data_IF_122159126783
#
_entry.id   IF_122159126783
#
_cell.length_a   1.000
_cell.length_b   1.000
_cell.length_c   1.000
_cell.angle_alpha   90.00
_cell.angle_beta   90.00
_cell.angle_gamma   90.00
#
_symmetry.space_group_name_H-M   'P 1'
#
loop_
_entity.id
_entity.type
_entity.pdbx_description
1 polymer ?
#
# COMPACT_ATOMS: atom_id res chain seq x y z
N UNK A 1 -21.07 -0.41 20.23
CA UNK A 1 -21.99 0.37 20.92
C UNK A 1 -21.28 1.31 22.60
N UNK A 2 -20.30 0.86 22.87
CA UNK A 2 -19.19 1.51 24.22
C UNK A 2 -18.82 2.49 23.24
N UNK A 3 -18.17 2.77 22.43
CA UNK A 3 -17.27 4.02 22.02
C UNK A 3 -18.65 5.17 21.57
N UNK A 4 -19.62 4.75 21.11
CA UNK A 4 -20.65 5.05 20.26
C UNK A 4 -21.50 6.34 21.74
N UNK A 5 -21.27 5.87 22.72
CA UNK A 5 -21.77 5.99 23.70
C UNK A 5 -21.04 7.23 24.80
N UNK A 6 -20.01 7.77 24.25
CA UNK A 6 -18.80 8.54 25.20
C UNK A 6 -18.73 9.90 24.26
N UNK A 7 -19.06 9.84 22.71
CA UNK A 7 -18.90 10.53 22.24
C UNK A 7 -19.82 12.39 22.08
N UNK A 8 -19.22 13.30 22.31
CA UNK A 8 -19.55 13.82 22.50
C UNK A 8 -20.49 15.29 20.96
N UNK A 9 -20.95 16.24 21.05
CA UNK A 9 -21.98 16.80 19.65
C UNK A 9 -20.55 17.07 18.60
N UNK A 10 -19.19 18.03 19.85
CA UNK A 10 -18.25 18.53 19.13
C UNK A 10 -17.37 17.12 18.45
N UNK A 11 -16.94 16.36 18.90
CA UNK A 11 -16.34 15.10 18.07
C UNK A 11 -16.43 14.98 17.12
N UNK A 12 -14.97 14.83 16.53
CA UNK A 12 -14.84 14.28 15.48
C UNK A 12 -14.79 12.30 15.30
N UNK A 13 -14.84 12.07 14.70
CA UNK A 13 -14.81 10.54 14.62
C UNK A 13 -14.71 9.80 13.47
N UNK A 14 -12.91 9.29 13.41
CA UNK A 14 -12.49 9.57 11.88
C UNK A 14 -12.45 7.49 12.35
N UNK A 15 -13.08 7.15 11.22
CA UNK A 15 -12.88 5.31 10.94
C UNK A 15 -11.81 5.07 9.82
N UNK A 16 -11.02 4.08 10.15
CA UNK A 16 -10.15 3.68 8.60
C UNK A 16 -10.86 2.26 8.70
N UNK A 17 -10.75 1.83 6.88
CA UNK A 17 -11.06 0.63 6.26
C UNK A 17 -12.53 1.01 6.03
N UNK A 18 -13.03 0.37 4.93
CA UNK A 18 -14.19 0.45 4.31
C UNK A 18 -15.55 -1.36 5.35
N UNK A 19 -14.57 -2.06 5.66
CA UNK A 19 -15.07 -2.96 6.91
C UNK A 19 -15.43 -2.30 8.07
N UNK A 20 -14.47 -1.50 8.83
CA UNK A 20 -15.16 -0.75 10.00
C UNK A 20 -15.78 0.28 9.70
N UNK A 21 -16.42 1.21 8.66
CA UNK A 21 -16.60 2.11 8.22
C UNK A 21 -18.63 1.20 7.97
N UNK A 22 -18.61 0.39 7.88
CA UNK A 22 -20.12 -0.33 7.68
C UNK A 22 -20.62 -0.52 8.97
N UNK A 23 -19.54 -1.02 9.93
CA UNK A 23 -20.18 -1.57 11.27
C UNK A 23 -19.96 -0.08 11.86
N UNK A 24 -19.51 0.74 11.78
CA UNK A 24 -19.85 1.91 12.61
C UNK A 24 -21.37 2.80 12.12
N UNK A 25 -21.45 3.11 10.97
CA UNK A 25 -22.41 3.60 10.08
C UNK A 25 -23.78 2.57 10.55
N UNK A 26 -23.61 1.21 10.41
CA UNK A 26 -24.41 0.37 11.12
C UNK A 26 -24.76 0.64 12.81
N UNK A 27 -23.99 0.91 13.40
CA UNK A 27 -24.33 1.43 14.85
C UNK A 27 -24.56 3.04 15.11
N UNK A 28 -24.08 3.72 14.25
CA UNK A 28 -24.25 5.02 14.04
C UNK A 28 -25.96 5.29 14.02
N UNK A 29 -26.87 4.71 13.26
CA UNK A 29 -28.19 4.71 12.99
C UNK A 29 -29.10 3.98 14.31
N UNK A 30 -28.51 3.93 14.96
CA UNK A 30 -29.01 4.29 16.37
C UNK A 30 -28.53 5.19 17.43
N UNK A 31 -28.20 6.29 16.73
CA UNK A 31 -27.24 7.04 17.13
C UNK A 31 -28.55 8.67 17.42
N UNK A 32 -28.70 9.35 18.19
CA UNK A 32 -29.10 9.75 18.01
C UNK A 32 -28.23 12.38 18.06
N UNK A 33 -26.89 11.75 18.62
CA UNK A 33 -26.06 12.66 18.25
C UNK A 33 -25.14 13.07 17.36
N UNK A 34 -25.11 14.06 16.54
CA UNK A 34 -24.43 14.70 15.24
C UNK A 34 -23.37 14.76 15.51
N UNK A 35 -21.98 13.99 15.58
CA UNK A 35 -20.60 14.14 15.30
C UNK A 35 -19.95 14.56 14.01
N UNK A 36 -18.60 14.64 13.84
CA UNK A 36 -18.46 14.76 12.51
C UNK A 36 -17.70 13.40 11.99
N UNK A 37 -18.24 12.82 10.98
CA UNK A 37 -17.46 11.44 10.87
C UNK A 37 -17.16 11.51 9.43
N UNK A 38 -15.64 10.65 9.41
CA UNK A 38 -14.98 10.49 8.75
C UNK A 38 -14.50 9.44 8.34
N UNK A 39 -15.04 8.76 6.90
CA UNK A 39 -14.07 7.14 6.58
C UNK A 39 -12.76 7.43 5.99
N UNK A 40 -11.99 6.86 6.21
CA UNK A 40 -10.74 6.63 5.48
C UNK A 40 -11.34 4.83 5.04
N UNK A 41 -10.73 5.25 3.73
CA UNK A 41 -10.70 4.09 2.79
C UNK A 41 -9.33 3.91 2.11
N UNK A 42 -8.46 2.51 2.72
CA UNK A 42 -7.37 1.95 2.63
C UNK A 42 -7.03 1.16 1.21
N UNK A 43 -8.11 1.43 0.53
CA UNK A 43 -8.11 0.31 -0.33
C UNK A 43 -9.59 -0.55 -0.63
N UNK A 44 -9.97 -0.73 -1.92
CA UNK A 44 -11.22 -1.26 -1.82
C UNK A 44 -11.39 -2.64 -1.72
N UNK A 45 -10.27 -3.14 -1.53
CA UNK A 45 -10.27 -4.69 -1.26
C UNK A 45 -10.81 -6.18 -1.88
N UNK A 46 -11.27 -7.13 -1.74
CA UNK A 46 -11.90 -8.40 -2.01
C UNK A 46 -13.27 -7.91 -2.98
N UNK A 47 -14.26 -7.10 -1.95
CA UNK A 47 -15.53 -6.32 -2.69
C UNK A 47 -15.33 -5.47 -3.67
N UNK A 48 -14.44 -5.55 -4.26
CA UNK A 48 -14.31 -4.77 -5.68
C UNK A 48 -13.42 -5.55 -6.28
N UNK A 49 -13.12 -6.40 -6.68
CA UNK A 49 -12.08 -7.49 -7.34
C UNK A 49 -12.97 -7.88 -8.40
N UNK A 50 -12.31 -8.52 -9.52
CA UNK A 50 -13.22 -9.33 -10.33
C UNK A 50 -13.58 -10.67 -9.77
N UNK A 51 -13.31 -11.34 -9.13
CA UNK A 51 -14.04 -12.02 -8.40
C UNK A 51 -15.27 -12.60 -8.56
N UNK A 52 -16.02 -13.71 -9.16
CA UNK A 52 -17.68 -13.40 -9.24
C UNK A 52 -18.42 -13.36 -8.59
N UNK A 53 -17.86 -14.33 -7.38
CA UNK A 53 -18.49 -14.23 -5.62
C UNK A 53 -18.67 -12.91 -4.95
N UNK A 54 -17.50 -12.08 -5.23
CA UNK A 54 -17.35 -10.59 -5.07
C UNK A 54 -18.19 -9.56 -5.54
N UNK A 55 -18.59 -10.06 -7.09
CA UNK A 55 -19.20 -9.44 -7.81
C UNK A 55 -21.12 -9.22 -7.76
N UNK A 56 -20.97 -10.70 -7.09
CA UNK A 56 -22.52 -10.81 -6.81
C UNK A 56 -22.85 -10.14 -5.03
N UNK A 57 -21.82 -10.98 -4.49
CA UNK A 57 -22.00 -9.46 -3.03
C UNK A 57 -22.13 -8.12 -3.25
N UNK A 58 -21.24 -7.34 -3.81
CA UNK A 58 -21.13 -5.94 -4.33
C UNK A 58 -22.46 -5.29 -4.76
N UNK A 59 -23.10 -6.46 -5.97
CA UNK A 59 -24.50 -6.39 -5.96
C UNK A 59 -25.71 -6.41 -4.67
N UNK A 60 -25.67 -7.05 -4.53
CA UNK A 60 -26.28 -7.35 -2.94
C UNK A 60 -26.58 -6.42 -1.78
N UNK A 61 -25.22 -5.90 -1.55
CA UNK A 61 -24.63 -4.83 -0.46
C UNK A 61 -25.24 -3.52 -1.08
N UNK A 62 -25.22 -3.32 -2.19
CA UNK A 62 -25.07 -1.91 -3.03
C UNK A 62 -25.98 -0.83 -2.34
N UNK A 63 -26.96 -1.57 -2.45
CA UNK A 63 -28.01 -0.34 -1.57
C UNK A 63 -27.86 -0.53 0.18
N UNK A 64 -27.84 -0.84 0.48
CA UNK A 64 -27.35 -0.42 2.35
C UNK A 64 -26.21 0.05 2.26
N UNK A 65 -24.90 -0.27 1.48
CA UNK A 65 -23.75 0.84 1.09
C UNK A 65 -23.62 2.10 0.74
N UNK A 66 -24.57 1.93 0.26
CA UNK A 66 -25.08 3.63 -0.46
C UNK A 66 -25.60 3.97 0.51
N UNK A 67 -26.61 3.66 1.28
CA UNK A 67 -27.29 4.22 2.47
C UNK A 67 -26.66 4.17 3.38
N UNK A 68 -25.83 3.45 4.03
CA UNK A 68 -24.92 4.01 5.09
C UNK A 68 -24.39 4.56 5.15
N UNK A 69 -23.13 4.71 4.28
CA UNK A 69 -22.52 5.89 4.03
C UNK A 69 -22.75 7.19 3.53
N UNK A 70 -23.97 7.06 2.93
CA UNK A 70 -24.01 8.74 2.47
C UNK A 70 -24.65 8.99 3.96
N UNK A 71 -25.52 8.55 4.51
CA UNK A 71 -26.18 8.87 6.00
C UNK A 71 -25.31 9.23 7.33
N UNK A 72 -23.88 8.42 7.52
CA UNK A 72 -23.45 8.04 8.06
C UNK A 72 -22.17 9.35 8.55
N UNK A 73 -21.30 9.56 6.93
CA UNK A 73 -20.09 9.98 6.93
C UNK A 73 -20.31 11.28 6.34
N UNK A 74 -19.45 12.20 6.95
CA UNK A 74 -19.60 13.65 6.05
C UNK A 74 -18.43 14.27 5.59
N UNK A 75 -17.42 13.27 5.11
CA UNK A 75 -16.34 13.07 4.22
C UNK A 75 -15.84 11.68 4.32
N UNK A 76 -15.28 11.38 2.74
CA UNK A 76 -14.52 10.10 2.86
C UNK A 76 -13.07 10.76 2.34
N UNK A 77 -12.45 10.17 2.46
CA UNK A 77 -10.54 9.95 2.04
C UNK A 77 -10.01 9.08 1.86
N UNK A 78 -9.72 8.74 0.17
CA UNK A 78 -8.99 7.55 -0.43
C UNK A 78 -7.74 7.95 -0.30
N UNK A 79 -6.60 6.75 -0.88
CA UNK A 79 -5.75 6.57 -1.21
C UNK A 79 -5.24 6.52 -2.40
N UNK A 80 -5.72 6.67 -3.40
CA UNK A 80 -5.98 6.86 -4.88
C UNK A 80 -7.01 7.28 -5.78
N UNK A 81 -6.59 8.14 -6.68
CA UNK A 81 -8.21 8.89 -7.49
C UNK A 81 -8.93 7.35 -8.07
N UNK A 82 -8.49 6.69 -8.39
CA UNK A 82 -9.25 4.84 -9.20
C UNK A 82 -10.24 4.30 -8.04
N UNK A 83 -9.50 4.04 -6.56
CA UNK A 83 -10.82 3.84 -5.72
C UNK A 83 -11.69 5.06 -5.77
N UNK A 84 -11.28 6.36 -5.60
CA UNK A 84 -12.16 7.38 -4.94
C UNK A 84 -13.76 7.46 -6.36
N UNK A 85 -12.94 7.29 -7.33
CA UNK A 85 -13.56 6.97 -8.52
C UNK A 85 -14.69 6.18 -8.25
N UNK A 86 -14.27 4.90 -8.62
CA UNK A 86 -14.54 3.71 -7.96
C UNK A 86 -15.65 3.53 -7.22
N UNK A 87 -15.39 4.08 -6.13
CA UNK A 87 -16.14 3.71 -4.64
C UNK A 87 -17.30 4.98 -4.68
N UNK A 88 -17.02 6.11 -5.56
CA UNK A 88 -17.96 7.06 -5.36
C UNK A 88 -19.13 6.87 -5.87
N UNK A 89 -19.08 6.40 -7.39
CA UNK A 89 -19.85 5.91 -8.59
C UNK A 89 -20.76 4.78 -7.89
N UNK A 90 -20.22 4.23 -7.34
CA UNK A 90 -20.64 2.89 -6.47
C UNK A 90 -21.61 3.00 -5.60
N UNK A 91 -21.46 3.59 -4.45
CA UNK A 91 -21.90 4.25 -3.49
C UNK A 91 -22.98 5.56 -3.32
N UNK A 92 -22.39 5.78 -4.70
CA UNK A 92 -23.36 7.40 -5.22
C UNK A 92 -22.88 8.34 -4.12
N UNK A 93 -21.76 8.62 -3.32
CA UNK A 93 -21.62 9.60 -1.97
C UNK A 93 -22.03 11.10 -2.74
N UNK A 94 -22.42 11.90 -1.94
CA UNK A 94 -23.02 13.15 -2.81
C UNK A 94 -22.16 13.84 -1.64
N UNK A 95 -21.05 13.70 -0.68
CA UNK A 95 -20.54 14.62 0.43
C UNK A 95 -19.00 14.73 -0.40
N UNK A 96 -18.44 15.59 0.69
CA UNK A 96 -16.94 15.69 0.65
C UNK A 96 -15.86 14.05 0.51
N UNK A 97 -14.82 14.51 -0.74
CA UNK A 97 -14.11 13.75 -0.47
C UNK A 97 -12.76 14.10 -1.08
N UNK A 98 -11.31 13.37 -0.73
CA UNK A 98 -10.35 13.97 -0.48
C UNK A 98 -9.31 13.23 -0.63
N UNK A 99 -8.34 12.90 -1.61
CA UNK A 99 -6.99 12.21 -1.67
C UNK A 99 -5.57 12.31 -0.87
N UNK A 100 -5.54 11.17 0.47
CA UNK A 100 -4.50 11.62 0.80
C UNK A 100 -3.78 9.95 0.55
N UNK A 101 -2.63 10.15 -0.27
CA UNK A 101 -1.93 8.99 -0.81
C UNK A 101 -1.32 7.59 -0.30
N UNK A 102 -1.60 7.90 1.11
CA UNK A 102 -0.72 6.90 2.32
C UNK A 102 -0.74 7.24 3.54
N UNK A 103 -0.47 6.24 4.72
CA UNK A 103 -0.47 6.57 5.77
C UNK A 103 1.33 7.89 6.47
N UNK A 104 1.87 7.71 5.11
CA UNK A 104 3.23 8.10 5.39
C UNK A 104 3.84 7.01 6.27
N UNK A 105 5.27 7.77 5.63
CA UNK A 105 6.61 6.78 6.07
C UNK A 105 7.38 7.50 7.06
N UNK A 106 8.19 7.00 8.18
CA UNK A 106 9.00 7.76 9.08
C UNK A 106 10.32 7.38 8.46
N UNK A 107 10.59 8.62 7.85
CA UNK A 107 11.96 8.67 7.08
C UNK A 107 13.25 8.80 7.93
N UNK A 108 13.35 9.24 9.17
CA UNK A 108 14.36 9.27 9.86
C UNK A 108 15.02 8.11 10.62
N UNK A 109 14.30 6.85 10.52
CA UNK A 109 14.75 5.44 11.02
C UNK A 109 15.19 4.88 9.80
N UNK A 110 15.02 5.10 8.47
CA UNK A 110 15.67 4.59 7.46
C UNK A 110 17.64 4.50 7.08
N UNK A 111 17.67 3.85 6.75
CA UNK A 111 19.41 3.75 6.93
C UNK A 111 19.21 3.49 4.85
N UNK A 112 19.84 4.68 4.56
CA UNK A 112 20.14 5.07 3.02
C UNK A 112 21.71 3.60 1.88
N UNK A 113 20.62 2.97 1.06
CA UNK A 113 21.64 2.16 0.89
C UNK A 113 23.31 3.48 -0.30
N UNK A 114 24.44 2.73 0.14
CA UNK A 114 25.29 3.34 -0.18
C UNK A 114 26.25 2.81 -1.31
N UNK A 115 26.07 1.70 -1.66
CA UNK A 115 26.78 0.31 -2.57
C UNK A 115 25.43 -0.02 -3.34
N UNK A 116 25.57 -0.18 -4.70
CA UNK A 116 24.52 -1.68 -5.21
C UNK A 116 26.21 -2.47 -5.74
N UNK A 117 25.52 -3.47 -5.93
CA UNK A 117 26.29 -4.97 -6.23
C UNK A 117 25.84 -4.88 -7.94
N UNK A 118 26.96 -5.56 -8.40
CA UNK A 118 27.14 -6.02 -10.03
C UNK A 118 26.88 -7.37 -9.94
N UNK A 119 26.75 -8.08 -8.98
CA UNK A 119 26.43 -9.44 -8.93
C UNK A 119 25.66 -9.87 -7.71
N UNK A 120 25.22 -11.26 -7.90
CA UNK A 120 24.30 -11.65 -6.68
C UNK A 120 23.32 -10.61 -6.41
N UNK A 121 22.62 -10.39 -7.05
CA UNK A 121 21.44 -9.19 -6.57
C UNK A 121 20.64 -9.64 -5.83
N UNK A 122 20.49 -9.08 -4.72
CA UNK A 122 19.41 -9.33 -3.52
C UNK A 122 17.80 -8.98 -3.67
N UNK A 123 17.21 -9.57 -4.04
CA UNK A 123 15.81 -9.53 -4.46
C UNK A 123 14.85 -9.32 -3.10
N UNK A 124 14.11 -8.39 -2.55
CA UNK A 124 13.57 -8.72 -0.91
C UNK A 124 12.06 -8.24 -1.86
N UNK A 125 11.34 -9.63 -0.94
CA UNK A 125 9.42 -8.78 -0.85
C UNK A 125 9.47 -9.27 0.75
N UNK A 126 8.60 -7.94 0.99
CA UNK A 126 8.92 -8.26 2.43
C UNK A 126 7.21 -7.36 3.11
N UNK A 127 6.13 -8.92 3.43
CA UNK A 127 4.90 -7.88 3.06
C UNK A 127 4.20 -9.21 4.63
N UNK A 128 2.99 -9.01 5.05
CA UNK A 128 2.05 -10.17 5.44
C UNK A 128 1.82 -11.33 4.95
N UNK A 129 1.89 -12.52 5.45
CA UNK A 129 1.99 -13.75 4.54
C UNK A 129 0.49 -14.11 4.67
N UNK A 130 -0.21 -13.61 3.75
CA UNK A 130 -1.69 -13.51 3.29
C UNK A 130 -1.57 -13.93 1.58
N UNK A 131 -2.92 -14.41 0.88
CA UNK A 131 -2.49 -14.68 -0.55
C UNK A 131 -2.89 -13.40 -1.29
N UNK A 132 -3.36 -12.58 -0.94
CA UNK A 132 -3.88 -11.56 -1.58
C UNK A 132 -2.42 -10.46 -2.31
N UNK A 133 -1.05 -10.96 -1.13
CA UNK A 133 -0.01 -10.71 -1.41
C UNK A 133 1.06 -11.24 -2.62
N UNK A 134 0.73 -12.39 -3.67
CA UNK A 134 0.87 -12.72 -4.06
C UNK A 134 2.29 -13.79 -3.45
N UNK A 135 2.48 -14.17 -2.95
CA UNK A 135 3.52 -15.26 -2.24
C UNK A 135 3.87 -16.13 -2.85
N UNK A 136 3.15 -17.24 -4.04
CA UNK A 136 3.03 -18.34 -4.56
C UNK A 136 3.77 -17.30 -5.66
N UNK A 137 3.43 -16.37 -5.94
CA UNK A 137 3.68 -16.27 -7.60
C UNK A 137 5.43 -15.61 -6.94
N UNK A 138 5.75 -15.48 -5.86
CA UNK A 138 7.36 -14.96 -5.72
C UNK A 138 7.95 -16.02 -5.61
N UNK A 139 7.61 -17.32 -5.25
CA UNK A 139 8.18 -18.65 -4.69
C UNK A 139 7.74 -19.20 -6.42
N UNK A 140 7.22 -19.39 -7.35
CA UNK A 140 7.35 -19.64 -8.37
C UNK A 140 8.04 -19.06 -9.55
N UNK A 141 8.52 -17.34 -9.33
CA UNK A 141 9.18 -16.35 -9.94
C UNK A 141 10.73 -17.21 -9.00
N UNK A 142 11.13 -16.90 -8.10
CA UNK A 142 12.35 -17.47 -7.47
C UNK A 142 12.47 -18.76 -7.78
N UNK A 143 11.78 -19.54 -7.86
CA UNK A 143 11.83 -21.23 -8.50
C UNK A 143 12.62 -21.07 -9.95
N UNK A 144 11.99 -20.23 -11.02
CA UNK A 144 12.24 -19.85 -12.58
C UNK A 144 13.44 -19.60 -12.68
N UNK A 145 13.85 -18.68 -11.80
CA UNK A 145 15.35 -17.91 -11.23
C UNK A 145 16.21 -18.24 -10.65
N UNK A 146 15.82 -19.76 -9.91
CA UNK A 146 16.98 -20.37 -9.30
C UNK A 146 18.62 -20.51 -10.03
N UNK A 147 18.69 -20.48 -11.08
CA UNK A 147 19.53 -20.59 -11.46
C UNK A 147 20.40 -19.55 -12.33
N UNK A 148 20.26 -18.21 -12.19
CA UNK A 148 20.13 -17.13 -12.48
C UNK A 148 20.90 -15.90 -11.26
N UNK A 149 21.85 -15.12 -11.15
CA UNK A 149 22.40 -13.83 -10.04
C UNK A 149 21.98 -13.98 -9.39
N UNK A 150 20.74 -13.89 -9.24
CA UNK A 150 19.86 -13.76 -8.12
C UNK A 150 19.46 -14.31 -6.77
N UNK A 151 19.58 -13.71 -5.62
CA UNK A 151 19.25 -14.12 -4.35
C UNK A 151 17.75 -13.58 -3.98
N UNK A 152 16.71 -14.33 -3.23
CA UNK A 152 15.58 -14.40 -3.50
C UNK A 152 15.37 -14.00 -1.81
N UNK A 153 14.88 -13.72 -1.42
CA UNK A 153 14.54 -13.03 0.15
C UNK A 153 12.78 -12.84 0.50
N UNK A 154 12.36 -13.54 1.64
CA UNK A 154 11.03 -13.61 1.91
C UNK A 154 10.71 -12.98 3.68
N UNK A 155 10.08 -11.50 3.32
CA UNK A 155 10.14 -11.45 5.20
C UNK A 155 8.56 -11.35 5.41
N UNK A 156 8.44 -11.46 6.04
CA UNK A 156 7.22 -11.43 7.04
C UNK A 156 6.69 -12.62 7.83
N UNK A 157 5.13 -12.24 7.85
CA UNK A 157 4.79 -13.37 9.27
C UNK A 157 3.43 -13.49 9.11
N UNK A 158 2.90 -14.81 9.29
CA UNK A 158 1.35 -15.25 9.50
C UNK A 158 0.99 -13.84 10.05
N UNK A 159 -0.70 -13.87 9.90
CA UNK A 159 -1.43 -12.79 10.15
C UNK A 159 -2.10 -13.16 10.63
N UNK A 160 -2.13 -13.66 12.23
CA UNK A 160 -3.07 -14.24 12.74
C UNK A 160 -4.47 -13.57 13.09
N UNK A 161 -5.44 -14.46 13.13
CA UNK A 161 -7.10 -14.03 12.51
C UNK A 161 -7.35 -13.19 11.62
N UNK A 162 -6.67 -12.99 10.50
CA UNK A 162 -6.87 -12.68 9.10
C UNK A 162 -7.65 -13.96 8.48
N UNK A 163 -8.90 -13.92 7.59
CA UNK A 163 -9.32 -15.52 7.00
C UNK A 163 -8.46 -15.49 5.84
N UNK A 164 -7.84 -14.25 5.48
CA UNK A 164 -6.99 -14.50 4.33
C UNK A 164 -5.64 -14.85 4.43
N UNK A 165 -5.18 -15.33 5.73
CA UNK A 165 -3.46 -15.67 6.40
C UNK A 165 -3.32 -17.17 5.66
N UNK A 166 -2.37 -17.43 5.38
CA UNK A 166 -1.44 -18.48 5.03
C UNK A 166 -2.04 -19.50 6.18
N UNK A 167 -1.79 -20.50 6.24
CA UNK A 167 -1.77 -21.79 7.00
C UNK A 167 -0.66 -21.93 7.78
N UNK A 168 -0.17 -22.75 8.55
CA UNK A 168 1.13 -23.19 8.99
C UNK A 168 1.45 -23.97 7.95
N UNK A 169 0.94 -25.42 7.55
CA UNK A 169 1.69 -25.79 6.14
C UNK A 169 1.84 -25.08 5.52
N UNK A 170 1.40 -24.04 5.05
CA UNK A 170 2.39 -23.16 4.07
C UNK A 170 3.37 -22.61 4.40
N UNK A 171 3.49 -22.14 5.68
CA UNK A 171 4.19 -21.68 6.08
C UNK A 171 5.44 -22.59 6.21
N UNK A 172 5.44 -24.11 6.52
CA UNK A 172 6.25 -24.21 6.58
C UNK A 172 6.70 -25.11 5.19
N UNK A 173 6.09 -25.38 4.41
CA UNK A 173 6.19 -25.53 2.63
C UNK A 173 7.45 -24.34 2.44
N UNK A 174 6.86 -22.77 2.97
CA UNK A 174 8.22 -21.56 2.53
C UNK A 174 9.62 -21.69 2.84
N UNK A 175 9.37 -22.24 4.30
CA UNK A 175 10.48 -22.63 5.40
C UNK A 175 11.63 -23.56 4.56
N UNK A 176 10.70 -24.51 3.78
CA UNK A 176 11.69 -25.64 3.40
C UNK A 176 11.99 -25.56 1.78
N UNK A 177 11.40 -24.37 1.10
CA UNK A 177 11.71 -24.24 -0.64
C UNK A 177 13.31 -23.30 -0.37
N UNK A 178 13.95 -24.38 -0.79
CA UNK A 178 15.00 -23.81 -1.07
C UNK A 178 15.83 -22.81 -2.14
N UNK A 179 14.93 -22.41 -2.78
CA UNK A 179 14.83 -21.23 -3.76
C UNK A 179 14.79 -19.59 -3.32
N UNK A 180 14.56 -19.70 -2.49
CA UNK A 180 14.29 -18.44 -1.35
C UNK A 180 15.33 -18.93 0.18
N UNK A 181 15.19 -17.65 0.75
CA UNK A 181 15.61 -17.12 2.08
C UNK A 181 14.61 -15.93 2.91
N UNK A 182 13.81 -17.48 3.28
CA UNK A 182 12.81 -16.86 4.50
C UNK A 182 13.35 -16.54 5.91
N UNK A 183 12.71 -14.85 5.59
CA UNK A 183 14.03 -14.51 7.23
C UNK A 183 12.81 -14.36 8.61
N UNK A 184 11.49 -14.89 8.13
CA UNK A 184 10.34 -14.15 9.13
C UNK A 184 10.28 -12.42 9.36
N UNK A 185 9.73 -12.19 10.15
CA UNK A 185 9.65 -11.10 10.98
C UNK A 185 11.15 -10.30 10.94
N UNK A 186 11.15 -8.99 10.12
CA UNK A 186 12.27 -8.46 10.30
C UNK A 186 12.11 -6.84 11.27
N UNK A 187 13.08 -5.91 11.10
CA UNK A 187 12.80 -4.78 11.28
C UNK A 187 13.62 -3.67 10.06
N UNK A 188 12.41 -3.31 9.03
CA UNK A 188 12.56 -2.94 7.66
C UNK A 188 13.03 -1.60 7.86
N UNK A 189 13.31 -1.18 8.74
CA UNK A 189 14.35 0.20 8.75
C UNK A 189 15.39 0.02 9.14
N UNK A 190 15.76 -0.86 9.73
CA UNK A 190 17.26 -1.63 9.57
C UNK A 190 18.01 -2.57 8.78
N UNK A 191 16.58 -3.12 8.20
CA UNK A 191 17.44 -4.57 7.40
C UNK A 191 17.57 -4.06 5.58
N UNK A 192 16.59 -2.95 5.01
CA UNK A 192 16.25 -3.40 3.94
C UNK A 192 17.08 -2.45 2.77
N UNK A 193 17.77 -1.87 3.43
CA UNK A 193 19.73 -1.29 2.75
C UNK A 193 20.43 -2.20 2.62
N UNK A 194 19.93 -3.69 2.96
CA UNK A 194 20.60 -4.59 2.53
C UNK A 194 20.65 -5.41 1.10
N UNK A 195 19.28 -5.09 0.33
CA UNK A 195 19.04 -5.51 -0.27
C UNK A 195 18.74 -4.34 -1.79
N UNK A 196 18.98 -5.57 -3.02
CA UNK A 196 18.92 -4.22 -3.92
C UNK A 196 17.63 -3.76 -5.09
N UNK A 197 16.78 -5.26 -5.14
CA UNK A 197 15.33 -4.88 -5.55
C UNK A 197 14.37 -5.38 -4.40
N UNK A 198 13.32 -4.43 -4.57
CA UNK A 198 12.01 -4.83 -3.75
C UNK A 198 10.78 -5.20 -5.09
N UNK A 199 10.31 -6.49 -4.26
CA UNK A 199 9.20 -6.59 -5.23
C UNK A 199 7.74 -6.73 -4.62
N UNK A 200 6.97 -6.02 -5.33
CA UNK A 200 5.11 -6.04 -4.84
C UNK A 200 4.08 -6.42 -5.47
N UNK A 201 4.16 -7.60 -5.36
CA UNK A 201 3.36 -8.94 -5.84
C UNK A 201 1.60 -8.72 -5.31
N UNK A 202 1.75 -7.77 -4.77
CA UNK A 202 0.16 -7.65 -4.01
C UNK A 202 -0.51 -7.64 -5.32
N UNK A 203 -2.45 -8.01 -4.98
CA UNK A 203 -3.12 -8.27 -5.68
C UNK A 203 -4.10 -6.94 -5.73
N UNK A 204 -3.89 -6.50 -4.02
CA UNK A 204 -4.84 -5.32 -3.73
C UNK A 204 -3.46 -4.37 -3.04
N UNK A 205 -3.73 -3.35 -3.30
CA UNK A 205 -3.01 -2.56 -2.36
C UNK A 205 -4.00 -0.97 -2.45
N UNK A 206 -4.44 -0.28 -1.12
CA UNK A 206 -4.67 0.98 -1.25
C UNK A 206 -3.51 2.32 -1.40
N UNK A 207 -2.33 1.78 -1.17
CA UNK A 207 -0.75 2.70 -0.59
C UNK A 207 -0.16 1.35 -0.24
N UNK A 208 1.42 1.21 -0.58
CA UNK A 208 2.26 0.05 -0.68
C UNK A 208 3.12 1.11 0.26
N UNK A 209 3.71 0.95 1.25
CA UNK A 209 4.61 1.94 2.56
C UNK A 209 5.68 1.26 1.64
N UNK A 210 5.92 -0.23 1.97
CA UNK A 210 6.95 -0.93 1.68
C UNK A 210 7.93 -0.44 0.39
N UNK A 211 6.99 -0.03 -0.91
CA UNK A 211 7.38 0.43 -1.48
C UNK A 211 7.80 2.29 -1.64
N UNK A 212 7.16 2.80 -0.83
CA UNK A 212 7.62 4.08 -0.88
C UNK A 212 9.43 3.90 0.36
N UNK A 213 9.38 3.38 1.32
CA UNK A 213 10.43 3.22 1.70
C UNK A 213 11.38 2.87 1.51
N UNK A 214 11.31 1.63 0.06
CA UNK A 214 12.14 0.81 -0.15
C UNK A 214 12.73 1.83 -1.76
N UNK A 215 11.79 2.82 -2.44
CA UNK A 215 12.62 4.06 -3.06
C UNK A 215 12.96 5.01 -2.54
N UNK A 216 12.89 5.47 -0.99
CA UNK A 216 13.58 6.38 -0.48
C UNK A 216 14.85 5.96 -0.43
N UNK A 217 15.09 4.83 0.69
CA UNK A 217 16.59 3.86 0.32
C UNK A 217 17.37 4.04 -0.75
N UNK A 218 16.49 3.99 -1.73
CA UNK A 218 16.80 3.72 -3.41
C UNK A 218 17.38 2.19 -3.99
N UNK A 219 16.50 1.38 -3.41
CA UNK A 219 16.06 -0.08 -4.15
C UNK A 219 15.58 0.63 -5.43
N UNK A 220 15.66 -0.32 -6.28
CA UNK A 220 14.99 -0.41 -7.45
C UNK A 220 13.40 -1.52 -7.14
N UNK A 221 11.83 -0.84 -7.57
CA UNK A 221 10.90 -1.37 -7.04
C UNK A 221 10.35 -2.50 -8.48
N UNK A 222 9.92 -3.28 -8.03
CA UNK A 222 9.09 -3.72 -9.21
C UNK A 222 7.48 -4.38 -8.63
N UNK A 223 6.81 -3.66 -9.24
CA UNK A 223 5.47 -3.69 -8.54
C UNK A 223 3.87 -3.88 -9.77
N UNK A 224 3.22 -5.09 -9.10
CA UNK A 224 2.10 -5.28 -9.73
C UNK A 224 1.53 -3.90 -10.05
N UNK A 225 0.96 -3.47 -11.61
CA UNK A 225 0.13 -2.32 -11.59
C UNK A 225 -1.45 -2.50 -11.27
N UNK A 226 -1.46 -2.05 -10.11
CA UNK A 226 -2.77 -1.66 -9.43
C UNK A 226 -3.15 -0.54 -8.81
N UNK A 227 -4.15 0.10 -8.71
CA UNK A 227 -3.94 1.32 -7.80
C UNK A 227 -3.35 1.81 -6.91
N UNK A 228 -2.75 1.16 -5.93
CA UNK A 228 -2.24 1.70 -5.01
C UNK A 228 -1.10 1.67 -5.52
N UNK A 229 -0.59 0.51 -6.05
CA UNK A 229 0.77 1.06 -6.52
C UNK A 229 1.65 1.90 -7.62
N UNK A 230 0.54 1.99 -8.98
CA UNK A 230 0.44 2.96 -9.79
C UNK A 230 0.23 3.94 -9.37
N UNK A 231 -0.36 4.54 -8.20
CA UNK A 231 -0.77 5.92 -7.98
C UNK A 231 0.53 6.47 -7.18
N UNK A 232 1.07 5.85 -6.62
CA UNK A 232 2.24 6.22 -5.92
C UNK A 232 3.38 6.03 -6.69
N UNK A 233 3.85 5.09 -7.50
CA UNK A 233 5.25 5.03 -7.67
C UNK A 233 5.40 5.66 -9.48
N UNK A 234 4.40 5.95 -10.09
CA UNK A 234 4.18 6.38 -11.43
C UNK A 234 4.99 7.67 -11.47
N UNK A 235 5.35 8.30 -10.34
CA UNK A 235 6.02 9.83 -9.89
C UNK A 235 7.35 9.41 -9.46
N UNK A 236 8.12 8.26 -9.38
CA UNK A 236 9.12 8.15 -8.62
C UNK A 236 10.29 7.12 -10.07
N UNK A 237 11.20 7.48 -9.90
CA UNK A 237 12.60 6.72 -10.21
C UNK A 237 12.45 5.60 -10.55
N UNK A 238 13.42 4.43 -10.58
CA UNK A 238 13.63 3.43 -10.32
C UNK A 238 12.37 2.39 -9.86
N UNK A 239 11.15 2.78 -10.77
CA UNK A 239 9.89 2.03 -10.24
C UNK A 239 9.48 1.49 -11.43
N UNK A 240 9.56 -0.03 -11.52
CA UNK A 240 8.42 -0.82 -13.03
C UNK A 240 7.64 -1.29 -12.59
N UNK A 241 6.38 -1.49 -13.56
CA UNK A 241 5.31 -2.02 -13.45
C UNK A 241 5.05 -3.26 -13.97
N UNK A 242 4.39 -4.34 -13.51
CA UNK A 242 3.99 -5.90 -14.55
C UNK A 242 2.30 -5.66 -13.97
N UNK A 243 1.84 -5.65 -15.18
CA UNK A 243 0.85 -6.33 -15.11
C UNK A 243 0.01 -7.40 -15.07
N UNK A 244 -1.10 -7.65 -14.12
CA UNK A 244 -1.64 -9.02 -13.86
C UNK A 244 -0.95 -10.03 -12.72
N UNK A 245 0.28 -9.82 -12.34
CA UNK A 245 0.83 -10.58 -11.83
C UNK A 245 1.84 -11.47 -12.88
N UNK A 246 1.81 -11.12 -13.70
CA UNK A 246 2.77 -11.76 -14.84
C UNK A 246 3.95 -12.32 -14.36
N UNK A 247 4.20 -13.49 -13.95
CA UNK A 247 5.67 -13.59 -13.43
C UNK A 247 6.96 -13.79 -14.75
N UNK A 248 6.32 -13.92 -15.87
CA UNK A 248 7.59 -14.01 -17.35
C UNK A 248 7.63 -12.11 -17.06
N UNK A 249 6.89 -11.07 -17.28
CA UNK A 249 7.04 -9.63 -17.17
C UNK A 249 8.45 -9.78 -15.97
N UNK A 250 8.00 -9.92 -14.72
CA UNK A 250 8.30 -10.22 -13.62
C UNK A 250 10.16 -10.81 -13.64
N UNK A 251 10.19 -11.46 -14.37
CA UNK A 251 11.57 -12.12 -15.00
C UNK A 251 12.19 -11.05 -16.17
N UNK A 252 11.47 -11.17 -16.69
CA UNK A 252 12.08 -10.16 -18.12
C UNK A 252 12.81 -8.67 -17.25
N UNK A 253 12.16 -7.73 -15.92
CA UNK A 253 12.25 -7.04 -15.77
C UNK A 253 13.60 -6.74 -14.98
N UNK A 254 13.83 -7.90 -14.31
CA UNK A 254 14.97 -8.81 -13.40
C UNK A 254 15.98 -8.82 -14.06
N UNK A 255 16.02 -9.41 -15.35
CA UNK A 255 16.78 -9.44 -16.47
C UNK A 255 17.59 -9.01 -17.05
N UNK A 256 16.50 -7.37 -17.81
CA UNK A 256 16.74 -6.24 -17.99
C UNK A 256 17.78 -5.51 -16.80
N UNK A 257 17.54 -5.27 -15.46
CA UNK A 257 18.60 -5.01 -14.81
C UNK A 257 19.49 -5.66 -14.53
N UNK A 258 20.00 -7.06 -14.56
CA UNK A 258 21.39 -7.26 -14.86
C UNK A 258 22.26 -6.96 -16.10
N UNK A 259 21.34 -7.01 -17.32
CA UNK A 259 22.13 -6.77 -18.74
C UNK A 259 22.09 -5.45 -18.38
N UNK A 260 22.00 -4.52 -17.92
CA UNK A 260 21.86 -2.88 -18.33
C UNK A 260 22.80 -2.31 -17.34
N UNK A 261 24.20 -2.80 -17.68
CA UNK A 261 25.46 -1.58 -17.11
C UNK A 261 24.96 -0.45 -16.52
N UNK A 262 24.12 0.30 -17.20
CA UNK A 262 23.44 1.70 -16.69
C UNK A 262 22.24 1.87 -15.21
N UNK A 263 22.14 0.56 -15.20
CA UNK A 263 21.19 0.11 -13.77
C UNK A 263 22.38 -0.03 -12.68
N UNK A 264 23.81 -0.77 -12.92
CA UNK A 264 25.00 -1.30 -11.75
C UNK A 264 25.62 0.01 -11.70
N UNK A 265 26.08 0.76 -12.52
CA UNK A 265 27.15 1.53 -12.66
C UNK A 265 26.49 2.83 -11.47
N UNK A 266 27.08 2.64 -10.52
CA UNK A 266 26.51 3.63 -9.61
C UNK A 266 27.54 5.22 -9.48
N UNK A 267 28.67 5.04 -10.26
CA UNK A 267 29.32 6.19 -10.82
C UNK A 267 29.29 7.45 -11.76
N UNK A 268 28.71 6.46 -12.54
CA UNK A 268 28.14 6.84 -13.69
C UNK A 268 26.03 7.49 -14.17
N UNK A 269 25.30 6.67 -13.11
CA UNK A 269 24.18 6.81 -13.45
C UNK A 269 23.70 7.41 -13.26
N UNK A 270 22.70 8.85 -13.73
CA UNK A 270 21.67 9.66 -13.44
C UNK A 270 20.44 8.75 -12.69
N UNK A 271 19.97 7.38 -13.18
CA UNK A 271 19.11 6.88 -12.64
C UNK A 271 18.92 6.23 -10.74
N UNK A 272 20.21 6.25 -10.74
CA UNK A 272 20.51 5.65 -9.28
C UNK A 272 21.06 6.72 -8.75
N UNK A 273 21.84 7.63 -8.79
CA UNK A 273 22.23 8.79 -7.82
C UNK A 273 21.59 9.56 -8.02
N UNK A 274 21.27 10.43 -9.27
CA UNK A 274 19.99 11.32 -9.55
C UNK A 274 18.50 10.78 -9.31
N UNK A 275 18.39 9.79 -9.45
CA UNK A 275 17.06 9.55 -9.45
C UNK A 275 16.38 8.95 -7.95
N UNK A 276 17.28 8.33 -7.08
CA UNK A 276 17.02 8.30 -5.91
C UNK A 276 16.96 9.66 -4.95
N UNK A 277 18.19 10.52 -5.40
CA UNK A 277 17.72 11.48 -4.49
C UNK A 277 16.40 12.47 -5.10
N UNK A 278 15.89 12.50 -6.32
CA UNK A 278 14.84 12.85 -6.35
C UNK A 278 13.72 12.25 -5.48
N UNK A 279 13.73 10.50 -5.71
CA UNK A 279 12.56 10.05 -5.19
C UNK A 279 13.22 10.54 -3.40
N UNK A 280 13.79 10.60 -3.29
CA UNK A 280 13.82 11.01 -1.04
C UNK A 280 13.65 12.75 -0.99
N UNK A 281 13.83 13.39 -1.94
CA UNK A 281 13.15 14.75 -2.11
C UNK A 281 11.45 14.71 -1.48
N UNK A 282 10.99 14.46 -3.70
CA UNK A 282 9.61 14.15 -3.40
C UNK A 282 8.94 13.28 -1.78
N UNK A 283 9.62 12.38 -1.58
CA UNK A 283 8.70 11.74 -0.43
C UNK A 283 8.97 12.59 0.62
N UNK A 284 10.27 13.49 1.05
CA UNK A 284 10.10 13.98 2.04
C UNK A 284 9.35 15.29 1.76
N UNK A 285 8.90 15.79 0.64
CA UNK A 285 7.91 16.89 0.77
C UNK A 285 6.37 16.63 0.78
N UNK A 286 6.51 15.19 0.36
CA UNK A 286 4.67 14.72 0.06
C UNK A 286 4.32 13.69 1.09
N UNK A 287 5.04 12.68 1.14
CA UNK A 287 5.01 11.38 1.50
C UNK A 287 5.38 10.91 3.20
N UNK A 288 6.12 11.91 4.02
CA UNK A 288 6.35 11.74 5.67
C UNK A 288 5.66 11.78 5.84
N UNK A 289 5.44 10.53 7.41
CA UNK A 289 4.34 10.66 7.97
C UNK A 289 3.79 12.06 8.70
N UNK A 290 5.03 12.92 8.66
CA UNK A 290 4.14 14.31 9.46
C UNK A 290 3.62 15.10 8.35
N UNK A 291 4.23 14.71 7.14
CA UNK A 291 3.50 15.88 6.01
C UNK A 291 1.86 15.20 5.90
N UNK A 292 1.38 13.90 6.15
CA UNK A 292 0.21 12.92 5.97
C UNK A 292 -0.69 13.24 7.00
N UNK A 293 0.41 13.92 8.40
CA UNK A 293 -0.47 13.96 9.34
C UNK A 293 -1.00 15.47 9.38
N UNK A 294 -0.40 16.51 9.08
CA UNK A 294 -0.60 17.49 8.94
C UNK A 294 -1.77 17.79 7.61
N UNK A 295 -1.93 16.92 6.51
CA UNK A 295 -2.74 17.06 5.85
C UNK A 295 -4.76 16.18 6.51
N UNK A 296 -4.31 15.56 7.49
CA UNK A 296 -5.22 15.06 8.19
C UNK A 296 -5.36 16.15 9.12
N UNK A 297 -5.14 17.11 10.00
CA UNK A 297 -4.82 17.83 10.59
C UNK A 297 -5.66 18.83 10.29
N UNK A 298 -5.34 19.41 8.86
CA UNK A 298 -6.20 20.69 8.10
C UNK A 298 -7.73 20.04 7.70
N UNK A 299 -8.15 18.72 7.45
CA UNK A 299 -9.37 17.88 7.21
C UNK A 299 -10.20 18.64 8.49
N UNK A 300 -9.40 18.34 9.52
CA UNK A 300 -9.89 18.12 10.98
C UNK A 300 -10.25 19.75 11.21
N UNK A 301 -9.44 20.52 10.97
CA UNK A 301 -9.85 21.72 11.32
C UNK A 301 -10.72 22.58 10.44
N UNK A 302 -11.19 22.02 9.34
CA UNK A 302 -12.06 22.29 7.96
C UNK A 302 -13.66 21.74 8.70
N UNK A 303 -13.56 20.68 9.22
CA UNK A 303 -14.68 20.26 9.77
C UNK A 303 -15.40 21.05 10.84
N UNK A 304 -14.40 21.30 11.39
CA UNK A 304 -14.70 22.22 13.26
C UNK A 304 -15.11 23.80 12.69
N UNK A 305 -14.86 23.90 11.06
CA UNK A 305 -14.78 25.33 10.78
C UNK A 305 -13.93 26.23 11.42
N UNK A 306 -12.66 26.05 11.34
CA UNK A 306 -11.33 26.65 11.77
C UNK A 306 -10.95 27.20 10.77
N UNK A 307 -11.03 26.53 10.03
CA UNK A 307 -10.19 27.46 8.49
C UNK A 307 -11.22 27.04 7.17
N UNK A 308 -11.20 27.99 6.15
CA UNK A 308 -11.81 27.93 5.25
C UNK A 308 -11.74 26.84 3.72
N UNK A 309 -10.77 26.47 4.15
CA UNK A 309 -10.16 25.01 3.00
C UNK A 309 -9.63 23.72 3.39
N UNK A 310 -9.45 23.05 3.18
CA UNK A 310 -8.71 21.76 3.45
C UNK A 310 -7.39 21.27 2.66
N UNK A 311 -7.98 22.07 0.90
CA UNK A 311 -6.94 21.51 0.06
C UNK A 311 -5.23 21.88 0.34
N UNK A 312 -4.98 20.98 0.15
CA UNK A 312 -3.47 20.84 0.29
C UNK A 312 -2.71 19.75 -0.94
N UNK A 313 -1.91 21.02 -1.87
CA UNK A 313 -1.27 20.05 -2.85
C UNK A 313 -0.62 18.95 -2.45
N UNK A 314 -1.28 17.61 -2.38
CA UNK A 314 0.55 16.95 -2.90
C UNK A 314 0.13 16.40 -4.28
N UNK A 315 1.83 16.79 -4.80
CA UNK A 315 2.03 17.16 -6.00
C UNK A 315 2.34 15.52 -6.73
#
# INVERSE_FOLDING_TARGET
RKITKSLNYDDIVHVYTLKSGLLFAFANLFRNNKTKNILTITGLGYLFSNNFKAKILKILLSFFITHLINKSFDFLIYQNNIDQKTFNNYSKYNGESYIIPTSGITVKELQIKKEYRNSNLKIIMATRLINDKGIFEYLDLADLMKDSDFEFYLAGDIDNGNPDSLSKSQLDEIKNNKSINYLGHIDISKELHNYDVNLVMSKYEGSSRILLESLYIGLICISNNIPGTTALSSKFSNSFFVNDNNIQEFKRNLNEIINNDAFLDSTQNEFFGNGADYNRKLINENYTSVKIAAAYNKIYQYLRGEIESYKSEFV
#
